data_IF_451761317229
#
_entry.id   IF_451761317229
#
_cell.length_a   1.000
_cell.length_b   1.000
_cell.length_c   1.000
_cell.angle_alpha   90.00
_cell.angle_beta   90.00
_cell.angle_gamma   90.00
#
_symmetry.space_group_name_H-M   'P 1'
#
loop_
_entity.id
_entity.type
_entity.pdbx_description
1 polymer ?
#
# COMPACT_ATOMS: atom_id res chain seq x y z
N UNK A 1 8.62 0.77 12.24
CA UNK A 1 7.21 1.25 12.78
C UNK A 1 6.63 1.34 14.64
N UNK A 2 7.76 0.04 15.02
CA UNK A 2 7.75 -0.26 16.13
C UNK A 2 7.80 0.83 17.38
N UNK A 3 9.02 1.41 17.35
CA UNK A 3 9.15 2.83 18.65
C UNK A 3 8.74 4.10 17.86
N UNK A 4 8.32 4.26 17.30
CA UNK A 4 7.68 5.69 16.96
C UNK A 4 6.49 5.58 15.84
N UNK A 5 6.00 4.57 15.83
CA UNK A 5 4.56 4.62 14.48
C UNK A 5 3.04 4.78 15.66
N UNK A 6 2.47 5.36 15.04
CA UNK A 6 0.80 5.63 15.33
C UNK A 6 0.28 4.64 14.83
N UNK A 7 -1.03 4.58 15.31
CA UNK A 7 -1.78 3.57 14.93
C UNK A 7 -2.53 3.89 13.80
N UNK A 8 -2.46 5.08 13.21
CA UNK A 8 -3.07 5.14 11.61
C UNK A 8 -1.41 4.27 10.60
N UNK A 9 -0.93 3.97 10.70
CA UNK A 9 0.55 3.03 10.34
C UNK A 9 1.31 3.66 9.56
N UNK A 10 1.65 5.39 9.97
CA UNK A 10 2.90 5.95 10.22
C UNK A 10 3.31 6.67 11.89
N UNK A 11 4.76 6.94 11.24
CA UNK A 11 5.38 7.78 12.90
C UNK A 11 5.07 8.66 12.87
N UNK A 12 5.31 8.69 14.11
CA UNK A 12 5.29 10.57 14.60
C UNK A 12 6.35 11.91 13.86
N UNK A 13 5.93 12.62 13.30
CA UNK A 13 7.08 13.45 12.58
C UNK A 13 6.52 14.97 12.46
N UNK A 14 6.46 15.80 13.56
CA UNK A 14 6.51 17.12 13.18
C UNK A 14 7.92 18.11 12.95
N UNK A 15 8.02 17.37 11.61
CA UNK A 15 9.10 18.50 10.77
C UNK A 15 10.36 17.57 11.82
N UNK A 16 9.95 16.96 12.83
CA UNK A 16 11.14 16.12 13.65
C UNK A 16 10.62 15.07 14.03
N UNK A 17 11.56 14.16 13.85
CA UNK A 17 10.72 13.01 14.85
C UNK A 17 10.75 12.87 16.05
N UNK A 18 9.23 12.42 16.20
CA UNK A 18 8.52 13.17 17.25
C UNK A 18 7.92 11.64 18.77
N UNK A 19 8.76 10.30 18.57
CA UNK A 19 8.29 9.42 19.66
C UNK A 19 7.24 8.64 18.89
N UNK A 20 6.58 8.18 20.24
CA UNK A 20 4.98 7.45 20.38
C UNK A 20 4.16 8.46 21.01
N UNK A 21 4.19 9.77 21.34
CA UNK A 21 3.63 10.54 22.24
C UNK A 21 2.57 10.66 21.47
N UNK A 22 1.23 10.73 22.26
CA UNK A 22 0.10 10.65 21.19
C UNK A 22 -0.22 12.06 20.54
N UNK A 23 0.51 13.31 21.95
CA UNK A 23 0.18 14.59 21.40
C UNK A 23 0.83 14.93 19.84
N UNK A 24 1.96 14.36 19.63
CA UNK A 24 2.75 14.67 19.19
C UNK A 24 2.11 14.24 17.37
N UNK A 25 2.02 15.10 16.67
CA UNK A 25 1.54 15.04 15.03
C UNK A 25 2.40 14.32 14.18
N UNK A 26 2.01 13.71 13.03
CA UNK A 26 2.80 13.66 11.46
C UNK A 26 2.52 14.57 10.79
N UNK A 27 3.79 15.21 10.18
CA UNK A 27 3.44 15.96 8.76
C UNK A 27 2.62 15.26 7.45
N UNK A 28 1.72 15.97 6.93
CA UNK A 28 1.04 15.57 5.81
C UNK A 28 2.12 15.13 4.26
N UNK A 29 3.40 15.43 4.25
CA UNK A 29 4.52 15.42 3.51
C UNK A 29 5.13 13.95 3.90
N UNK A 30 5.67 13.56 5.09
CA UNK A 30 5.73 12.80 5.33
C UNK A 30 5.01 11.22 5.38
N UNK A 31 3.68 11.03 5.51
CA UNK A 31 2.94 10.21 4.99
C UNK A 31 3.01 10.29 3.41
N UNK A 32 2.70 11.03 2.49
CA UNK A 32 3.03 11.10 0.87
C UNK A 32 4.29 10.49 0.45
N UNK A 33 5.43 11.03 1.44
CA UNK A 33 6.97 10.38 0.89
C UNK A 33 7.09 9.12 1.70
N UNK A 34 6.40 8.73 2.73
CA UNK A 34 6.72 7.42 3.14
C UNK A 34 6.18 6.32 2.19
N UNK A 35 5.10 6.83 1.78
CA UNK A 35 4.01 5.90 0.67
C UNK A 35 5.01 5.63 -0.57
N UNK A 36 5.71 6.52 -1.27
CA UNK A 36 6.62 6.42 -2.15
C UNK A 36 8.05 5.89 -1.51
N UNK A 37 8.21 5.92 -0.36
CA UNK A 37 9.82 4.98 -0.20
C UNK A 37 9.11 3.61 0.36
N UNK A 38 8.40 3.76 0.94
CA UNK A 38 8.04 2.12 0.93
C UNK A 38 7.78 1.25 0.00
N UNK A 39 6.99 1.62 -1.16
CA UNK A 39 6.95 1.31 -2.73
C UNK A 39 7.88 0.99 -3.22
N UNK A 40 9.11 1.46 -2.96
CA UNK A 40 10.97 1.53 -3.86
C UNK A 40 11.46 0.61 -2.87
N UNK A 41 11.55 0.48 -1.48
CA UNK A 41 12.00 -0.56 -0.90
C UNK A 41 11.36 -2.00 -1.03
N UNK A 42 10.39 -2.03 -1.44
CA UNK A 42 9.37 -3.32 -2.29
C UNK A 42 10.26 -3.77 -3.72
N UNK A 43 10.04 -2.93 -4.60
CA UNK A 43 11.08 -2.93 -5.57
C UNK A 43 12.28 -2.61 -5.52
N UNK A 44 13.18 -2.64 -4.68
CA UNK A 44 14.63 -2.93 -4.55
C UNK A 44 15.06 -4.34 -4.31
N UNK A 45 14.16 -4.85 -3.60
CA UNK A 45 14.78 -5.93 -2.92
C UNK A 45 13.05 -7.16 -3.05
N UNK A 46 12.97 -7.55 -3.55
CA UNK A 46 11.09 -7.65 -4.12
C UNK A 46 11.49 -9.46 -4.02
N UNK A 47 12.23 -9.93 -3.73
CA UNK A 47 12.20 -11.44 -3.22
C UNK A 47 12.77 -11.47 -1.43
N UNK A 48 12.81 -10.05 -0.97
CA UNK A 48 13.13 -10.52 0.46
C UNK A 48 11.86 -10.28 1.29
N UNK A 49 11.93 -10.93 2.46
CA UNK A 49 10.35 -10.85 3.18
C UNK A 49 10.10 -9.42 3.74
N UNK A 50 11.30 -8.17 3.71
CA UNK A 50 10.99 -7.40 3.95
C UNK A 50 10.03 -6.12 3.09
N UNK A 51 10.25 -7.05 1.21
CA UNK A 51 9.87 -6.30 0.67
C UNK A 51 7.82 -6.34 1.06
N UNK A 52 7.73 -7.67 1.18
CA UNK A 52 5.68 -7.60 1.90
C UNK A 52 5.80 -6.89 2.95
N UNK A 53 6.30 -6.73 4.17
CA UNK A 53 6.52 -5.97 5.56
C UNK A 53 6.59 -4.32 5.12
N UNK A 54 7.19 -3.99 4.25
CA UNK A 54 7.06 -2.53 3.12
C UNK A 54 6.23 -2.17 2.69
N UNK A 55 5.33 -3.67 2.04
CA UNK A 55 3.95 -3.16 1.22
C UNK A 55 2.91 -3.24 2.11
N UNK A 56 3.03 -3.82 3.13
CA UNK A 56 1.61 -3.76 4.40
C UNK A 56 1.94 -2.66 5.02
N UNK A 57 3.02 -2.28 5.51
CA UNK A 57 3.32 -0.57 6.24
C UNK A 57 2.62 0.68 4.75
N UNK A 58 3.05 0.30 3.79
CA UNK A 58 2.44 0.92 2.67
C UNK A 58 1.08 1.17 2.40
N UNK A 59 0.11 -0.13 2.37
CA UNK A 59 -1.26 -0.42 2.56
C UNK A 59 -1.63 0.21 3.92
N UNK A 60 -0.86 0.26 5.25
CA UNK A 60 -1.96 0.85 6.67
C UNK A 60 -1.63 2.77 6.28
N UNK A 61 -0.45 2.90 5.65
CA UNK A 61 -0.40 4.56 5.48
C UNK A 61 -1.67 4.89 4.20
N UNK A 62 -1.88 3.98 3.16
CA UNK A 62 -2.44 4.14 2.21
C UNK A 62 -3.97 4.70 2.48
N UNK A 63 -4.25 3.34 3.14
CA UNK A 63 -6.21 3.93 3.65
C UNK A 63 -6.07 3.93 5.46
N UNK A 64 -5.39 4.24 5.91
CA UNK A 64 -5.61 5.37 7.01
C UNK A 64 -4.96 6.78 7.15
N UNK A 65 -3.57 6.61 7.15
CA UNK A 65 -2.69 7.85 7.26
C UNK A 65 -3.52 8.79 5.99
N UNK A 66 -3.69 8.75 5.20
CA UNK A 66 -3.91 9.58 3.90
C UNK A 66 -5.34 9.94 3.62
N UNK A 67 -5.81 9.09 3.79
CA UNK A 67 -7.64 9.48 3.91
C UNK A 67 -7.80 10.49 5.37
N UNK A 68 -7.28 10.00 6.03
CA UNK A 68 -7.23 11.04 7.99
C UNK A 68 -6.94 12.09 7.71
N UNK A 69 -5.94 12.50 6.79
CA UNK A 69 -5.55 13.77 6.58
C UNK A 69 -5.88 14.65 5.38
N UNK A 70 -6.75 14.11 4.89
CA UNK A 70 -7.47 15.11 3.50
C UNK A 70 -8.93 15.35 3.39
N UNK A 71 -9.61 16.02 3.27
CA UNK A 71 -10.88 16.66 3.01
C UNK A 71 -11.59 15.75 2.02
N UNK A 72 -12.72 14.59 1.66
CA UNK A 72 -12.83 14.03 0.62
C UNK A 72 -12.83 14.97 -0.58
N UNK A 73 -13.40 16.11 -0.87
CA UNK A 73 -13.32 16.98 -2.17
C UNK A 73 -11.56 17.26 -2.11
N UNK A 74 -10.53 16.56 -1.21
CA UNK A 74 -9.55 17.35 -1.44
C UNK A 74 -8.59 18.76 -1.39
N UNK A 75 -9.75 19.67 -0.95
CA UNK A 75 -9.78 21.24 -0.80
C UNK A 75 -8.94 21.60 0.79
N UNK A 76 -9.20 20.74 1.81
CA UNK A 76 -8.78 21.32 2.79
C UNK A 76 -8.00 19.82 3.41
N UNK A 77 -6.50 20.06 4.33
CA UNK A 77 -6.20 18.84 5.07
C UNK A 77 -5.46 19.83 6.04
N UNK A 78 -4.99 18.88 7.40
CA UNK A 78 -4.13 19.88 8.44
C UNK A 78 -2.54 19.90 7.65
N UNK A 79 -1.91 20.54 8.28
CA UNK A 79 -0.58 19.99 8.39
C UNK A 79 -0.06 18.74 9.12
N UNK A 80 -0.27 18.85 10.65
CA UNK A 80 -0.08 17.94 10.93
C UNK A 80 -0.88 16.96 11.07
N UNK A 81 -1.56 15.50 11.29
CA UNK A 81 -2.28 15.06 11.60
C UNK A 81 -2.09 14.18 12.86
N UNK A 82 -2.77 13.73 13.80
CA UNK A 82 -2.82 13.46 15.38
C UNK A 82 -3.54 11.78 15.26
N UNK A 83 -2.72 11.32 15.52
CA UNK A 83 -3.44 9.71 16.31
C UNK A 83 -5.21 10.63 16.96
N UNK A 84 -5.16 11.16 18.19
CA UNK A 84 -5.98 11.34 18.37
C UNK A 84 -6.60 12.87 18.74
N UNK A 85 -6.64 13.43 17.38
CA UNK A 85 -7.21 14.62 17.67
C UNK A 85 -9.16 14.54 17.73
N UNK A 86 -9.28 15.32 18.60
CA UNK A 86 -11.03 15.86 18.35
C UNK A 86 -11.23 17.35 18.25
N UNK A 87 -10.39 18.23 17.68
CA UNK A 87 -10.22 19.40 17.34
C UNK A 87 -9.61 19.47 16.41
N UNK A 88 -10.05 20.46 15.25
CA UNK A 88 -9.66 21.14 13.96
C UNK A 88 -9.85 23.14 14.62
N UNK A 89 -9.31 23.56 15.52
CA UNK A 89 -9.22 24.61 15.45
C UNK A 89 -7.78 24.93 15.93
N UNK A 90 -7.42 26.52 15.46
CA UNK A 90 -6.20 27.17 15.94
C UNK A 90 -5.62 26.81 17.61
N UNK A 91 -4.96 26.35 17.61
CA UNK A 91 -3.90 25.99 19.16
C UNK A 91 -3.05 27.40 19.53
N UNK A 92 -3.78 27.70 20.64
CA UNK A 92 -3.22 29.34 20.67
C UNK A 92 -2.65 28.99 22.01
N UNK A 93 -2.80 28.35 23.17
CA UNK A 93 -1.60 27.79 23.96
C UNK A 93 -1.71 26.18 24.38
N UNK A 94 -0.09 25.72 25.12
CA UNK A 94 -0.37 24.41 25.99
C UNK A 94 -0.40 23.37 25.28
N UNK A 95 0.41 23.50 24.15
CA UNK A 95 0.71 22.11 22.62
C UNK A 95 2.12 22.07 22.88
N UNK A 96 2.68 20.86 22.53
CA UNK A 96 4.30 20.26 22.39
C UNK A 96 4.77 21.51 21.22
N UNK A 97 3.82 21.34 19.83
CA UNK A 97 3.90 21.77 18.26
C UNK A 97 3.94 23.12 18.32
N UNK A 98 3.02 24.12 18.43
CA UNK A 98 3.18 25.67 18.10
C UNK A 98 4.51 26.68 18.14
N UNK A 99 5.34 25.78 18.75
CA UNK A 99 6.87 26.88 18.70
C UNK A 99 7.25 26.78 17.09
N UNK A 100 7.41 25.62 16.70
CA UNK A 100 7.79 25.03 15.41
C UNK A 100 6.57 24.99 14.37
N UNK A 101 5.60 24.58 14.53
CA UNK A 101 4.67 24.07 13.22
C UNK A 101 3.73 25.79 13.43
N UNK A 102 3.73 25.96 14.21
CA UNK A 102 2.75 27.26 14.56
C UNK A 102 1.11 26.90 14.83
N UNK A 103 0.48 28.05 14.88
CA UNK A 103 -1.13 27.66 15.82
C UNK A 103 -2.20 27.07 14.87
N UNK A 104 -1.92 26.95 13.83
CA UNK A 104 -2.99 26.37 12.66
C UNK A 104 -2.45 24.82 11.88
N UNK A 105 -1.53 24.21 12.20
CA UNK A 105 -1.21 23.06 12.15
C UNK A 105 -2.51 21.63 11.98
N UNK A 106 -2.56 22.08 13.20
CA UNK A 106 -3.94 20.92 13.32
C UNK A 106 -5.10 21.27 12.53
N UNK A 107 -5.33 22.60 12.12
CA UNK A 107 -6.56 22.52 11.45
C UNK A 107 -6.76 22.03 9.89
N UNK A 108 -8.33 21.92 9.33
CA UNK A 108 -8.33 21.53 8.23
C UNK A 108 -8.62 22.67 7.69
N UNK A 109 -7.83 23.01 6.37
CA UNK A 109 -7.35 24.77 5.31
C UNK A 109 -6.41 23.72 3.83
N UNK A 110 -6.85 24.85 3.44
CA UNK A 110 -6.21 24.93 2.04
C UNK A 110 -4.40 24.75 2.00
N UNK A 111 -4.56 25.63 2.95
CA UNK A 111 -2.78 25.82 3.36
C UNK A 111 -2.41 26.10 5.23
N UNK A 112 -2.56 25.23 5.77
CA UNK A 112 -2.19 25.58 6.99
C UNK A 112 -1.17 25.74 7.34
N UNK A 113 -0.52 26.31 8.42
CA UNK A 113 0.85 26.66 8.57
C UNK A 113 2.02 26.54 7.60
N UNK A 114 2.62 25.81 6.57
CA UNK A 114 3.54 26.01 5.51
C UNK A 114 3.21 25.08 4.34
N UNK A 115 2.96 25.53 3.21
CA UNK A 115 2.79 25.39 1.96
C UNK A 115 3.40 24.05 1.29
N UNK A 116 4.26 23.51 1.82
CA UNK A 116 4.88 22.12 1.17
C UNK A 116 3.64 21.06 1.58
N UNK A 117 2.54 20.96 2.14
CA UNK A 117 1.93 19.89 2.26
C UNK A 117 0.70 20.39 1.29
N UNK A 118 0.42 21.27 0.79
CA UNK A 118 -0.60 21.99 -0.34
C UNK A 118 0.15 21.31 -1.52
N UNK A 119 1.30 21.78 -1.64
CA UNK A 119 2.02 21.38 -3.05
C UNK A 119 1.89 19.63 -3.27
N UNK A 120 2.05 18.52 -1.64
CA UNK A 120 2.25 17.08 -1.94
C UNK A 120 1.49 16.77 -1.97
N UNK A 121 0.44 16.78 -1.18
CA UNK A 121 -0.29 15.54 -1.04
C UNK A 121 -1.40 15.08 -1.21
N UNK A 122 -1.53 15.48 -2.95
CA UNK A 122 -2.19 15.13 -4.24
C UNK A 122 -1.23 14.60 -5.20
N UNK A 123 -0.48 14.36 -4.65
CA UNK A 123 0.69 13.28 -5.36
C UNK A 123 0.61 12.05 -4.64
N UNK A 124 0.00 11.57 -3.31
CA UNK A 124 -0.25 10.45 -2.42
C UNK A 124 -0.61 9.30 -3.85
N UNK A 125 -1.75 9.64 -3.68
CA UNK A 125 -2.59 8.31 -4.70
C UNK A 125 -2.04 7.91 -6.52
N UNK A 126 -1.81 9.32 -6.91
CA UNK A 126 -0.83 9.21 -8.05
C UNK A 126 0.59 8.30 -8.13
N UNK A 127 1.33 8.32 -7.21
CA UNK A 127 2.26 7.55 -6.47
C UNK A 127 1.96 6.34 -6.00
N UNK A 128 1.00 6.00 -5.11
CA UNK A 128 0.61 4.89 -4.75
C UNK A 128 0.16 3.98 -6.30
N UNK A 129 -0.92 4.67 -7.11
CA UNK A 129 -1.58 4.00 -8.24
C UNK A 129 -0.52 3.49 -9.09
N UNK A 130 0.45 4.51 -9.05
CA UNK A 130 1.99 3.56 -9.95
C UNK A 130 2.92 2.67 -9.46
N UNK A 131 2.70 2.24 -8.37
CA UNK A 131 2.93 1.28 -7.25
C UNK A 131 2.12 -0.16 -7.16
N UNK A 132 0.65 0.10 -7.35
CA UNK A 132 -0.21 -1.21 -7.22
C UNK A 132 0.34 -2.54 -7.60
N UNK A 133 1.17 -2.74 -8.95
CA UNK A 133 1.95 -3.46 -9.23
C UNK A 133 3.50 -3.17 -10.01
N UNK A 134 4.18 -4.02 -9.61
CA UNK A 134 5.66 -3.82 -10.57
C UNK A 134 6.52 -5.14 -10.87
N UNK A 135 7.56 -4.76 -11.91
CA UNK A 135 7.84 -6.07 -12.51
C UNK A 135 9.16 -6.41 -12.32
N UNK A 136 9.61 -7.83 -12.49
CA UNK A 136 10.95 -7.96 -11.69
C UNK A 136 11.82 -8.76 -12.89
N UNK A 137 11.90 -7.87 -14.54
CA UNK A 137 12.11 -8.66 -16.04
C UNK A 137 13.11 -9.59 -15.68
N UNK A 138 14.45 -9.54 -14.89
CA UNK A 138 14.85 -10.48 -14.98
C UNK A 138 14.71 -11.82 -14.34
N UNK A 139 13.51 -11.53 -13.96
CA UNK A 139 12.98 -13.33 -13.44
C UNK A 139 11.70 -13.81 -14.22
N UNK A 140 11.30 -12.92 -15.18
CA UNK A 140 9.88 -12.45 -15.82
C UNK A 140 8.70 -12.90 -14.67
N UNK A 141 8.75 -11.50 -13.93
CA UNK A 141 8.05 -11.71 -13.10
C UNK A 141 6.90 -10.62 -12.76
N UNK A 142 5.90 -10.67 -12.60
CA UNK A 142 5.32 -9.21 -12.33
C UNK A 142 4.53 -9.64 -10.59
N UNK A 143 4.91 -8.72 -9.72
CA UNK A 143 4.39 -8.60 -8.30
C UNK A 143 3.07 -7.51 -8.20
N UNK A 144 1.81 -8.11 -8.27
CA UNK A 144 0.98 -7.00 -7.37
C UNK A 144 1.29 -7.23 -6.24
N UNK A 145 1.34 -5.89 -5.50
CA UNK A 145 1.88 -5.64 -4.46
C UNK A 145 0.85 -4.63 -3.65
N UNK A 146 -0.46 -4.01 -4.16
CA UNK A 146 -1.39 -3.50 -3.51
C UNK A 146 -2.72 -4.09 -3.93
N UNK A 147 -4.27 -4.43 -3.31
CA UNK A 147 -4.95 -4.60 -4.05
C UNK A 147 -6.06 -4.01 -4.04
N UNK A 148 -5.96 -3.25 -4.89
CA UNK A 148 -7.19 -1.91 -6.06
C UNK A 148 -7.28 -2.54 -7.42
N UNK A 149 -8.76 -2.23 -7.37
CA UNK A 149 -9.23 -2.36 -8.92
C UNK A 149 -8.85 -1.48 -9.59
N UNK A 150 -8.11 -2.04 -10.49
CA UNK A 150 -6.75 -1.79 -11.44
C UNK A 150 -6.48 -2.98 -12.99
N UNK A 151 -6.03 -2.19 -13.77
CA UNK A 151 -5.73 -2.39 -15.35
C UNK A 151 -4.57 -2.26 -15.55
N UNK A 152 -3.64 -3.06 -15.99
CA UNK A 152 -2.35 -2.97 -16.56
C UNK A 152 -1.97 -3.82 -17.50
N UNK A 153 -1.34 -2.95 -18.71
CA UNK A 153 -0.13 -4.18 -19.53
C UNK A 153 1.44 -3.90 -19.11
N UNK A 154 1.74 -4.72 -19.21
CA UNK A 154 3.30 -4.81 -18.46
C UNK A 154 4.24 -4.63 -19.76
N UNK A 155 5.34 -4.77 -19.38
CA UNK A 155 6.58 -4.73 -20.40
C UNK A 155 6.51 -5.98 -21.01
N UNK A 156 7.26 -6.02 -22.62
CA UNK A 156 7.39 -7.15 -23.04
C UNK A 156 7.81 -8.18 -22.48
N UNK A 157 9.04 -7.76 -21.78
CA UNK A 157 9.72 -8.75 -20.60
C UNK A 157 9.19 -9.54 -19.88
N UNK A 158 7.77 -9.28 -19.40
CA UNK A 158 6.77 -9.75 -18.73
C UNK A 158 5.74 -10.56 -19.50
N UNK A 159 5.70 -11.95 -19.64
CA UNK A 159 4.61 -12.84 -20.46
C UNK A 159 3.93 -12.13 -21.63
N UNK A 160 5.56 -11.44 -22.09
CA UNK A 160 5.13 -10.73 -23.77
C UNK A 160 3.76 -9.92 -23.84
N UNK A 161 4.59 -8.99 -23.03
CA UNK A 161 2.81 -7.76 -22.90
C UNK A 161 1.71 -8.51 -22.26
N UNK A 162 2.08 -8.93 -20.98
CA UNK A 162 0.34 -9.26 -20.48
C UNK A 162 -0.30 -8.35 -20.20
N UNK A 163 -1.46 -8.66 -20.14
CA UNK A 163 -3.04 -7.86 -20.02
C UNK A 163 -3.34 -8.60 -18.59
N UNK A 164 -3.35 -7.43 -17.44
CA UNK A 164 -4.13 -8.40 -16.15
C UNK A 164 -4.92 -7.39 -15.31
N UNK A 165 -6.52 -7.47 -14.90
CA UNK A 165 -7.20 -6.85 -14.62
C UNK A 165 -7.22 -7.63 -13.20
N UNK A 166 -7.10 -6.27 -12.23
CA UNK A 166 -7.53 -6.86 -10.66
C UNK A 166 -8.97 -6.64 -10.44
N UNK A 167 -9.76 -7.49 -10.68
CA UNK A 167 -11.29 -7.19 -9.80
C UNK A 167 -11.18 -6.96 -8.32
N UNK A 168 -11.11 -6.45 -7.50
CA UNK A 168 -11.58 -6.34 -5.71
C UNK A 168 -12.64 -5.24 -5.64
N UNK A 169 -13.64 -5.76 -4.50
CA UNK A 169 -14.08 -4.57 -3.35
C UNK A 169 -13.15 -4.38 -2.04
N UNK A 170 -11.64 -4.57 -2.01
CA UNK A 170 -11.34 -4.24 -1.12
C UNK A 170 -10.35 -2.72 -1.01
N UNK A 171 -11.02 -1.88 0.06
CA UNK A 171 -10.42 -2.32 1.47
C UNK A 171 -12.42 -3.11 2.24
N UNK A 172 -12.94 -2.56 1.56
CA UNK A 172 -14.64 -2.94 2.20
C UNK A 172 -14.63 -4.61 1.97
N UNK A 173 -14.31 -5.14 0.75
CA UNK A 173 -14.42 -6.90 0.66
C UNK A 173 -13.14 -7.21 0.72
N UNK A 174 -13.10 -9.03 0.72
CA UNK A 174 -11.73 -9.64 1.05
C UNK A 174 -11.05 -10.73 -0.17
N UNK A 175 -12.01 -10.60 -1.22
CA UNK A 175 -11.69 -10.78 -2.59
C UNK A 175 -10.94 -10.32 -3.51
N UNK A 176 -10.05 -11.10 -4.24
CA UNK A 176 -9.39 -10.83 -5.33
C UNK A 176 -9.39 -11.68 -6.41
N UNK A 177 -10.06 -11.12 -7.84
CA UNK A 177 -9.92 -12.08 -8.97
C UNK A 177 -8.91 -11.46 -9.92
N UNK A 178 -8.26 -11.98 -10.30
CA UNK A 178 -7.16 -11.46 -11.73
C UNK A 178 -7.64 -12.38 -12.70
N UNK A 179 -7.90 -11.45 -14.13
CA UNK A 179 -7.98 -11.65 -15.25
C UNK A 179 -6.34 -11.31 -16.22
N UNK A 180 -6.34 -12.13 -16.36
CA UNK A 180 -4.85 -12.36 -17.16
C UNK A 180 -4.86 -13.05 -18.94
N UNK A 181 -4.60 -12.16 -19.93
CA UNK A 181 -3.81 -12.41 -20.82
C UNK A 181 -2.52 -12.36 -21.17
N UNK A 182 -2.28 -13.17 -21.81
CA UNK A 182 -0.60 -13.46 -22.14
C UNK A 182 -0.32 -14.43 -22.98
N UNK A 183 0.90 -14.03 -23.98
CA UNK A 183 1.08 -14.63 -24.88
C UNK A 183 2.62 -15.49 -24.47
N UNK A 184 3.40 -15.48 -23.50
CA UNK A 184 4.21 -15.95 -22.83
C UNK A 184 4.00 -16.28 -21.72
N UNK A 185 4.27 -17.20 -20.98
CA UNK A 185 4.46 -17.99 -19.63
C UNK A 185 5.23 -17.00 -18.77
N UNK A 186 5.03 -16.04 -17.54
CA UNK A 186 5.30 -15.84 -16.50
C UNK A 186 4.50 -16.12 -15.18
N UNK A 187 5.73 -15.56 -14.08
CA UNK A 187 5.38 -15.72 -12.77
C UNK A 187 4.34 -14.66 -12.22
N UNK A 188 3.22 -14.70 -11.61
CA UNK A 188 2.42 -13.82 -11.28
C UNK A 188 2.62 -14.03 -9.69
N UNK A 189 3.46 -13.26 -8.87
CA UNK A 189 3.82 -12.97 -7.15
C UNK A 189 2.85 -11.91 -6.42
N UNK A 190 1.63 -12.48 -6.09
CA UNK A 190 0.40 -11.50 -5.26
C UNK A 190 0.80 -11.74 -3.52
N UNK A 191 1.04 -10.29 -3.29
CA UNK A 191 1.06 -9.98 -1.69
C UNK A 191 -0.34 -10.26 -1.21
N UNK A 192 -0.09 -11.22 0.10
CA UNK A 192 -1.30 -11.00 0.74
C UNK A 192 -1.34 -10.51 2.14
N UNK A 193 -2.06 -9.29 2.49
CA UNK A 193 -1.90 -7.92 3.63
C UNK A 193 -1.97 -9.26 4.93
N UNK A 194 -0.66 -8.58 5.57
CA UNK A 194 -0.67 -8.70 7.18
C UNK A 194 -1.53 -9.63 7.74
N UNK A 195 -2.97 -8.58 7.83
CA UNK A 195 -4.19 -8.76 8.63
C UNK A 195 -4.77 -10.09 8.48
N UNK A 196 -5.05 -10.08 6.73
CA UNK A 196 -5.50 -11.67 6.15
C UNK A 196 -4.62 -12.92 6.61
N UNK A 197 -3.26 -12.44 6.98
CA UNK A 197 -2.57 -13.98 7.23
C UNK A 197 -2.59 -14.22 8.87
N UNK A 198 -2.45 -12.94 9.60
CA UNK A 198 -3.16 -13.14 11.29
C UNK A 198 -4.22 -13.95 11.39
N UNK A 199 -5.45 -13.23 10.83
CA UNK A 199 -7.02 -13.76 11.06
C UNK A 199 -6.96 -15.19 10.90
N UNK A 200 -6.16 -16.49 10.37
CA UNK A 200 -6.71 -17.91 10.32
C UNK A 200 -5.62 -17.94 11.64
N UNK A 201 -5.19 -17.52 12.77
CA UNK A 201 -5.15 -18.26 14.15
C UNK A 201 -3.80 -17.99 14.79
N UNK A 202 -3.59 -18.02 15.96
CA UNK A 202 -2.61 -17.18 16.98
C UNK A 202 -1.25 -18.19 16.82
N UNK A 203 -1.50 -19.54 16.03
CA UNK A 203 -0.31 -20.49 16.69
C UNK A 203 0.17 -21.25 15.40
N UNK A 204 -0.47 -20.80 14.06
CA UNK A 204 0.08 -20.81 12.46
C UNK A 204 -0.06 -19.90 11.80
N UNK A 205 0.81 -19.05 11.51
CA UNK A 205 0.77 -17.69 10.24
C UNK A 205 0.33 -19.21 9.00
N UNK A 206 -0.67 -18.60 8.12
CA UNK A 206 -1.48 -19.34 7.04
C UNK A 206 -0.42 -19.64 6.23
N UNK A 207 0.30 -20.94 6.17
CA UNK A 207 1.39 -21.01 5.42
C UNK A 207 0.71 -21.83 3.97
N UNK A 208 -0.40 -21.70 3.75
CA UNK A 208 -1.28 -22.21 2.82
C UNK A 208 -2.74 -21.82 2.66
N UNK A 209 -2.72 -20.84 1.31
CA UNK A 209 -4.57 -20.63 1.31
C UNK A 209 -4.71 -21.39 0.27
N UNK A 210 -6.53 -21.37 0.44
CA UNK A 210 -6.93 -22.17 -0.91
C UNK A 210 -7.46 -20.81 -1.64
N UNK A 211 -7.07 -21.39 -2.49
CA UNK A 211 -7.47 -20.21 -3.97
C UNK A 211 -8.39 -20.84 -4.82
N UNK A 212 -9.07 -20.30 -5.63
CA UNK A 212 -9.98 -20.64 -6.89
C UNK A 212 -9.20 -20.51 -8.41
N UNK A 213 -8.48 -20.99 -9.44
CA UNK A 213 -8.08 -21.25 -10.21
C UNK A 213 -8.81 -21.63 -11.52
N UNK A 214 -9.72 -20.98 -12.51
CA UNK A 214 -10.54 -21.10 -13.03
C UNK A 214 -11.76 -22.32 -12.25
N UNK A 215 -12.31 -21.34 -11.68
CA UNK A 215 -13.58 -22.66 -10.64
C UNK A 215 -12.94 -23.64 -10.45
N UNK A 216 -10.94 -24.51 -10.62
CA UNK A 216 -11.60 -25.08 -9.42
C UNK A 216 -10.21 -24.41 -7.94
N UNK A 217 -10.50 -25.43 -6.76
CA UNK A 217 -9.97 -25.19 -5.40
C UNK A 217 -8.20 -25.41 -5.84
N UNK A 218 -7.56 -24.92 -5.36
CA UNK A 218 -6.11 -25.08 -5.34
C UNK A 218 -5.66 -24.44 -3.95
N UNK A 219 -4.95 -25.60 -3.06
CA UNK A 219 -4.00 -25.18 -2.14
C UNK A 219 -2.48 -24.46 -2.73
N UNK A 220 -2.34 -23.43 -2.15
CA UNK A 220 -1.11 -22.11 -2.89
C UNK A 220 -0.36 -22.42 -1.32
N UNK A 221 0.69 -22.57 -1.21
CA UNK A 221 2.30 -21.90 -0.47
C UNK A 221 2.26 -20.80 -0.44
N UNK A 222 2.44 -19.55 0.83
CA UNK A 222 2.62 -18.16 1.38
C UNK A 222 4.08 -18.36 1.55
N UNK A 223 4.78 -17.95 0.73
CA UNK A 223 6.06 -17.73 1.38
C UNK A 223 6.17 -16.27 1.48
N UNK A 224 7.18 -15.87 2.58
CA UNK A 224 7.74 -14.64 2.63
C UNK A 224 6.13 -13.64 2.51
N UNK A 225 5.77 -13.92 2.73
CA UNK A 225 4.02 -12.94 2.67
C UNK A 225 3.57 -12.91 1.18
N UNK A 226 3.99 -13.79 0.12
CA UNK A 226 3.36 -14.00 -1.16
C UNK A 226 3.22 -14.85 -1.66
N UNK A 227 1.97 -14.91 -2.35
CA UNK A 227 1.55 -16.02 -3.35
C UNK A 227 2.21 -16.22 -4.53
N UNK A 228 2.62 -17.44 -5.35
CA UNK A 228 3.27 -17.22 -6.48
C UNK A 228 2.44 -18.32 -7.31
N UNK A 229 2.58 -18.05 -8.37
CA UNK A 229 1.48 -18.65 -9.25
C UNK A 229 2.00 -18.37 -10.67
N UNK A 230 2.66 -19.33 -11.44
CA UNK A 230 3.36 -19.80 -12.76
C UNK A 230 1.82 -19.64 -13.65
N UNK A 231 1.91 -18.55 -14.75
CA UNK A 231 0.96 -18.08 -15.35
C UNK A 231 1.48 -18.53 -16.69
N UNK A 232 0.78 -19.75 -17.29
CA UNK A 232 1.28 -20.47 -18.60
C UNK A 232 0.59 -19.66 -20.07
N UNK A 233 1.48 -19.95 -20.48
CA UNK A 233 1.37 -18.84 -22.31
C UNK A 233 -0.24 -19.00 -22.49
N UNK A 234 -0.92 -18.22 -23.30
CA UNK A 234 -2.17 -17.76 -23.52
C UNK A 234 -2.43 -18.23 -25.19
N UNK A 235 -2.41 -18.86 -26.14
CA UNK A 235 -3.78 -20.07 -25.53
C UNK A 235 -3.17 -21.24 -25.17
N UNK A 236 -3.77 -22.51 -24.76
CA UNK A 236 -2.94 -23.68 -24.15
C UNK A 236 -2.75 -24.22 -25.11
N UNK A 237 -2.12 -24.49 -25.45
CA UNK A 237 -1.88 -25.68 -26.30
C UNK A 237 -2.97 -26.74 -26.29
N UNK A 238 -3.62 -26.83 -27.67
CA UNK A 238 -4.40 -27.85 -27.94
C UNK A 238 -4.76 -29.26 -27.12
N UNK A 239 -5.63 -30.03 -25.91
CA UNK A 239 -4.93 -31.24 -25.92
C UNK A 239 -4.81 -31.68 -26.64
N UNK A 240 -3.35 -32.41 -26.58
CA UNK A 240 -3.11 -33.56 -27.69
C UNK A 240 -4.10 -35.14 -28.15
N UNK A 241 -4.65 -34.74 -28.58
CA UNK A 241 -5.23 -36.62 -28.96
C UNK A 241 -5.00 -37.45 -29.00
N UNK A 242 -4.94 -38.20 -28.22
CA UNK A 242 -4.11 -39.35 -27.74
C UNK A 242 -4.86 -40.63 -29.06
#
# INVERSE_FOLDING_TARGET
MEHHGQPNGIFAADEHLAGGSPSRGTELCVVVEAMWSLALLAQASPDDKGAAEALDALEQVAVNALPGGISGDLWSHPYLQFANSYQARPFVQDHVWPVFDGPDAGMYGLAPHYECCTANFHQGYPKLISNLFFEVPAKNTLVSALWMPSRLNTSGDIGGCAAVELRTEYPFGLSAEYLVSNPKAFLLQIRLPAFLREVAGASAGLSTVHVWVEGHERIVELVDGFLAYEIPAWPLPEPRVA
#
